data_IF_003282522278
#
_entry.id   IF_003282522278
#
_cell.length_a   1.000
_cell.length_b   1.000
_cell.length_c   1.000
_cell.angle_alpha   90.00
_cell.angle_beta   90.00
_cell.angle_gamma   90.00
#
_symmetry.space_group_name_H-M   'P 1'
#
loop_
_entity.id
_entity.type
_entity.pdbx_description
1 polymer ?
#
# COMPACT_ATOMS: atom_id res chain seq x y z
N UNK A 1 -2.65 -3.79 13.20
CA UNK A 1 -2.00 -4.81 12.40
C UNK A 1 -0.78 -3.69 11.90
N UNK A 2 0.15 -2.65 11.45
CA UNK A 2 1.37 -1.94 11.18
C UNK A 2 1.99 -2.24 12.56
N UNK A 3 1.19 -1.81 13.67
CA UNK A 3 2.30 -1.43 14.57
C UNK A 3 2.50 -2.33 16.00
N UNK A 4 1.42 -3.70 15.89
CA UNK A 4 1.45 -5.04 15.56
C UNK A 4 2.72 -5.80 14.99
N UNK A 5 2.77 -5.48 13.79
CA UNK A 5 3.59 -6.30 13.16
C UNK A 5 5.62 -5.56 13.30
N UNK A 6 5.06 -4.59 13.70
CA UNK A 6 6.82 -4.04 13.85
C UNK A 6 7.06 -4.06 16.05
N UNK A 7 5.98 -4.52 16.74
CA UNK A 7 6.02 -4.76 17.57
C UNK A 7 7.36 -5.93 18.06
N UNK A 8 7.73 -5.74 19.11
CA UNK A 8 9.57 -6.65 19.66
C UNK A 8 10.37 -6.74 18.54
N UNK A 9 10.06 -6.38 16.93
CA UNK A 9 11.52 -6.02 16.25
C UNK A 9 12.19 -5.34 16.41
N UNK A 10 13.85 -5.60 16.28
CA UNK A 10 14.65 -4.81 16.42
C UNK A 10 14.86 -4.24 15.07
N UNK A 11 15.46 -3.02 15.11
CA UNK A 11 16.20 -2.57 13.42
C UNK A 11 16.76 -3.40 12.67
N UNK A 12 17.95 -4.25 13.25
CA UNK A 12 18.26 -5.78 12.66
C UNK A 12 16.95 -6.40 12.32
N UNK A 13 16.54 -6.54 12.63
CA UNK A 13 14.81 -7.54 12.47
C UNK A 13 14.23 -6.94 11.04
N UNK A 14 13.82 -5.39 11.58
CA UNK A 14 12.76 -4.74 10.54
C UNK A 14 13.61 -4.75 9.20
N UNK A 15 14.90 -4.92 8.81
CA UNK A 15 16.00 -4.75 7.54
C UNK A 15 16.38 -6.13 7.56
N UNK A 16 15.71 -7.07 8.09
CA UNK A 16 16.27 -8.53 7.39
C UNK A 16 14.81 -8.43 6.28
N UNK A 17 15.76 -9.76 5.51
CA UNK A 17 15.16 -9.79 3.83
C UNK A 17 15.30 -11.74 3.94
N UNK A 18 14.66 -12.36 3.18
CA UNK A 18 14.39 -13.84 3.21
C UNK A 18 15.33 -14.07 2.08
N UNK A 19 16.01 -13.42 1.18
CA UNK A 19 16.08 -13.89 -0.24
C UNK A 19 16.91 -12.40 -0.61
N UNK A 20 17.87 -12.69 -1.19
CA UNK A 20 18.73 -11.45 -2.22
C UNK A 20 17.76 -11.08 -3.42
N UNK A 21 16.59 -9.69 -3.07
CA UNK A 21 15.81 -8.81 -4.04
C UNK A 21 14.43 -8.89 -3.43
N UNK A 22 14.09 -9.96 -2.39
CA UNK A 22 12.83 -9.50 -1.45
C UNK A 22 13.34 -8.46 -0.56
N UNK A 23 11.55 -8.05 -0.04
CA UNK A 23 11.70 -6.60 0.88
C UNK A 23 11.68 -6.87 1.98
N UNK A 24 12.40 -6.02 2.75
CA UNK A 24 12.14 -6.32 4.44
C UNK A 24 10.62 -5.71 4.81
N UNK A 25 10.53 -5.61 6.27
CA UNK A 25 9.31 -5.24 7.10
C UNK A 25 9.79 -3.90 6.78
N UNK A 26 11.15 -3.10 6.83
CA UNK A 26 10.76 -1.30 6.86
C UNK A 26 10.92 -1.46 5.09
N UNK A 27 11.54 -2.00 4.21
CA UNK A 27 10.90 -1.93 2.90
C UNK A 27 9.41 -1.84 2.30
N UNK A 28 8.54 -2.60 3.31
CA UNK A 28 7.08 -3.00 2.94
C UNK A 28 6.20 -1.74 3.22
N UNK A 29 7.03 -1.26 4.51
CA UNK A 29 5.91 -0.20 5.33
C UNK A 29 6.37 1.16 4.56
N UNK A 30 7.81 1.57 4.23
CA UNK A 30 8.26 2.91 3.04
C UNK A 30 7.59 2.62 2.02
N UNK A 31 7.23 1.04 1.27
CA UNK A 31 7.18 1.09 0.11
C UNK A 31 5.74 1.46 0.27
N UNK A 32 4.58 1.18 1.09
CA UNK A 32 2.93 1.18 1.25
C UNK A 32 3.32 3.21 1.84
N UNK A 33 4.08 3.62 2.74
CA UNK A 33 4.07 5.39 2.97
C UNK A 33 3.65 5.94 1.93
N UNK A 34 4.49 5.35 0.55
CA UNK A 34 5.12 6.72 -0.39
C UNK A 34 4.20 6.19 -1.34
N UNK A 35 3.98 4.85 -1.59
CA UNK A 35 2.05 5.07 -2.68
C UNK A 35 1.31 5.62 -2.44
N UNK A 36 0.80 5.62 -1.15
CA UNK A 36 0.05 6.41 -0.46
C UNK A 36 0.19 7.91 -0.80
N UNK A 37 1.13 8.26 -0.46
CA UNK A 37 1.48 9.67 -0.65
C UNK A 37 1.20 10.03 -2.64
N UNK A 38 1.82 9.42 -3.11
CA UNK A 38 1.26 9.24 -4.51
C UNK A 38 0.54 9.57 -5.26
N UNK A 39 -0.50 8.41 -4.59
CA UNK A 39 -2.34 8.08 -4.69
C UNK A 39 -2.79 9.73 -4.45
N UNK A 40 -2.71 9.88 -3.18
CA UNK A 40 -3.18 11.35 -2.40
C UNK A 40 -3.08 12.24 -3.07
N UNK A 41 -1.58 12.63 -3.81
CA UNK A 41 -1.15 14.02 -4.43
C UNK A 41 -1.89 13.47 -5.95
N UNK A 42 -1.94 12.67 -6.27
CA UNK A 42 -3.05 12.74 -8.05
C UNK A 42 -4.27 12.40 -7.61
N UNK A 43 -5.27 12.37 -7.00
CA UNK A 43 -6.27 12.29 -6.39
C UNK A 43 -7.06 13.55 -5.31
N UNK A 44 -6.03 14.77 -4.86
CA UNK A 44 -6.82 15.55 -4.53
C UNK A 44 -6.77 16.91 -4.93
N UNK A 45 -6.37 17.07 -5.94
CA UNK A 45 -6.72 18.42 -7.22
C UNK A 45 -8.71 18.59 -7.41
N UNK A 46 -8.29 16.75 -7.69
CA UNK A 46 -9.53 16.57 -8.65
C UNK A 46 -10.78 16.56 -7.60
N UNK A 47 -10.62 15.92 -6.33
CA UNK A 47 -11.72 15.84 -4.91
C UNK A 47 -11.95 17.22 -4.63
N UNK A 48 -11.20 18.15 -4.39
CA UNK A 48 -11.23 19.41 -3.99
C UNK A 48 -11.91 20.02 -4.62
N UNK A 49 -11.67 20.40 -6.43
CA UNK A 49 -12.67 20.70 -7.62
C UNK A 49 -14.36 20.28 -7.42
N UNK A 50 -14.59 18.80 -7.07
CA UNK A 50 -15.63 18.46 -7.08
C UNK A 50 -16.26 18.56 -5.56
N UNK A 51 -15.44 18.94 -4.94
CA UNK A 51 -16.04 19.49 -3.38
C UNK A 51 -16.41 21.10 -3.40
N UNK A 52 -15.47 21.80 -4.29
CA UNK A 52 -16.68 23.20 -4.47
C UNK A 52 -17.17 23.33 -5.57
N UNK A 53 -17.78 22.19 -6.34
CA UNK A 53 -18.94 22.61 -7.47
C UNK A 53 -20.00 21.54 -6.75
N UNK A 54 -20.00 21.39 -5.38
CA UNK A 54 -20.85 20.66 -4.55
C UNK A 54 -21.72 19.34 -5.41
N UNK A 55 -20.57 18.80 -5.87
CA UNK A 55 -20.77 17.29 -6.78
C UNK A 55 -20.68 16.18 -5.21
N UNK A 56 -22.50 16.19 -4.84
CA UNK A 56 -22.94 15.43 -3.77
C UNK A 56 -22.58 13.42 -4.07
N UNK A 57 -22.37 13.21 -3.23
CA UNK A 57 -22.56 11.56 -3.43
C UNK A 57 -23.38 10.86 -3.63
N UNK A 58 -23.61 10.23 -5.39
CA UNK A 58 -24.86 10.00 -5.38
C UNK A 58 -25.13 7.92 -5.01
N UNK A 59 -24.02 7.92 -4.31
CA UNK A 59 -24.65 6.07 -4.25
C UNK A 59 -23.35 5.60 -3.38
N UNK A 60 -22.91 4.33 -2.62
CA UNK A 60 -21.86 3.91 -2.27
C UNK A 60 -20.50 3.87 -3.18
N UNK A 61 -19.35 4.37 -2.70
CA UNK A 61 -18.29 4.61 -3.13
C UNK A 61 -17.45 2.90 -4.19
N UNK A 62 -18.06 2.31 -4.87
CA UNK A 62 -17.81 1.46 -5.56
C UNK A 62 -16.78 1.08 -6.67
N UNK A 63 -15.69 0.44 -7.21
CA UNK A 63 -14.82 0.78 -8.51
C UNK A 63 -16.08 0.27 -9.54
N UNK A 64 -15.29 0.70 -10.55
CA UNK A 64 -15.84 0.52 -11.44
C UNK A 64 -15.33 -1.02 -12.79
N UNK A 65 -15.52 -1.46 -13.13
CA UNK A 65 -15.27 -2.82 -13.65
C UNK A 65 -14.15 -2.75 -14.10
N UNK A 66 -13.30 -2.14 -14.57
CA UNK A 66 -12.03 -2.25 -15.28
C UNK A 66 -11.40 -1.74 -13.70
N UNK A 67 -11.68 -0.98 -12.80
CA UNK A 67 -10.62 -0.64 -11.36
C UNK A 67 -10.84 -1.93 -10.60
N UNK A 68 -12.07 -2.47 -10.56
CA UNK A 68 -12.59 -3.76 -9.55
C UNK A 68 -11.72 -5.07 -9.89
N UNK A 69 -11.42 -5.06 -11.66
CA UNK A 69 -10.30 -5.91 -11.88
C UNK A 69 -8.85 -5.76 -11.61
N UNK A 70 -8.64 -4.74 -11.52
CA UNK A 70 -7.42 -4.34 -11.03
C UNK A 70 -7.10 -4.19 -9.81
N UNK A 71 -8.37 -3.73 -8.44
CA UNK A 71 -8.17 -4.02 -7.34
C UNK A 71 -8.24 -5.39 -7.01
N UNK A 72 -9.12 -6.25 -7.63
CA UNK A 72 -8.38 -7.94 -7.38
C UNK A 72 -7.72 -8.24 -7.91
N UNK A 73 -6.82 -7.92 -8.58
CA UNK A 73 -4.88 -8.43 -9.40
C UNK A 73 -4.28 -8.01 -8.04
N UNK A 74 -4.25 -6.82 -7.12
CA UNK A 74 -3.51 -6.54 -6.58
C UNK A 74 -4.11 -7.10 -4.18
N UNK A 75 -5.29 -7.91 -4.50
CA UNK A 75 -5.44 -8.58 -3.46
C UNK A 75 -4.56 -9.93 -3.72
N UNK A 76 -3.79 -10.27 -2.04
CA UNK A 76 -3.30 -11.49 -1.66
C UNK A 76 -4.02 -12.88 -2.19
N UNK A 77 -3.71 -13.91 -1.83
CA UNK A 77 -2.77 -14.31 -2.15
C UNK A 77 -2.05 -14.05 -3.63
N UNK A 78 -1.10 -13.06 -3.98
CA UNK A 78 -0.80 -12.61 -5.04
C UNK A 78 0.18 -14.04 -5.66
N UNK A 79 -0.46 -14.37 -6.74
CA UNK A 79 -0.01 -15.69 -7.58
C UNK A 79 1.70 -15.61 -7.93
N UNK A 80 2.23 -16.70 -7.70
CA UNK A 80 3.13 -16.81 -7.24
C UNK A 80 4.58 -16.56 -8.97
N UNK A 81 3.35 -16.79 -10.24
CA UNK A 81 3.61 -16.67 -11.43
C UNK A 81 3.63 -15.04 -11.65
N UNK A 82 3.39 -14.04 -10.81
CA UNK A 82 3.61 -13.00 -11.43
C UNK A 82 4.26 -12.00 -10.39
N UNK A 83 5.30 -12.36 -10.43
CA UNK A 83 6.41 -11.39 -9.50
C UNK A 83 5.88 -10.02 -10.23
N UNK A 84 5.54 -9.15 -10.34
CA UNK A 84 5.55 -7.67 -10.76
C UNK A 84 6.65 -6.66 -9.96
N UNK A 85 7.22 -6.03 -10.42
CA UNK A 85 8.45 -4.92 -10.05
C UNK A 85 7.67 -3.85 -9.94
N UNK A 86 8.16 -3.82 -8.43
CA UNK A 86 7.45 -2.09 -8.14
C UNK A 86 7.45 -0.81 -8.95
N UNK A 87 6.47 -0.17 -9.78
CA UNK A 87 6.82 0.86 -10.13
C UNK A 87 8.17 1.61 -9.78
N UNK A 88 8.54 2.16 -10.73
CA UNK A 88 10.37 3.19 -10.07
C UNK A 88 10.11 4.46 -9.44
N UNK A 89 8.61 4.89 -9.13
CA UNK A 89 8.46 6.03 -8.58
C UNK A 89 7.55 5.47 -7.29
N UNK A 90 7.40 4.28 -6.76
CA UNK A 90 6.95 4.46 -5.35
C UNK A 90 8.35 2.97 -4.98
N UNK A 91 9.28 2.79 -5.61
CA UNK A 91 10.47 2.02 -4.73
C UNK A 91 10.74 2.19 -3.49
N UNK A 92 11.07 1.62 -2.46
CA UNK A 92 11.05 1.41 -1.19
C UNK A 92 12.36 2.15 -1.36
N UNK A 93 12.94 2.99 -0.36
CA UNK A 93 14.46 3.42 -0.15
C UNK A 93 15.31 2.23 0.43
N UNK A 94 16.71 2.34 -0.09
CA UNK A 94 17.42 1.37 0.36
C UNK A 94 17.38 1.24 1.83
N UNK A 95 17.27 -0.14 2.29
CA UNK A 95 17.63 0.22 3.88
C UNK A 95 17.02 1.02 4.72
N UNK A 96 15.62 1.14 4.60
CA UNK A 96 14.91 2.08 5.35
C UNK A 96 15.51 2.08 7.30
N UNK A 97 15.55 2.71 7.88
CA UNK A 97 15.39 2.28 9.44
C UNK A 97 13.69 2.10 9.58
N UNK A 98 13.58 1.26 10.29
CA UNK A 98 12.35 0.42 10.65
C UNK A 98 11.55 1.54 11.74
N UNK A 99 11.97 2.57 12.40
CA UNK A 99 11.65 3.62 13.24
C UNK A 99 11.11 4.38 12.26
N UNK A 100 11.68 4.67 11.46
CA UNK A 100 11.38 5.86 10.33
C UNK A 100 10.02 5.47 9.22
N UNK A 101 10.36 4.08 8.58
CA UNK A 101 9.43 3.79 7.88
C UNK A 101 8.06 3.10 8.73
N UNK A 102 7.89 2.75 9.68
CA UNK A 102 6.34 2.92 10.55
C UNK A 102 6.43 4.02 10.82
N UNK A 103 6.35 5.22 10.56
CA UNK A 103 6.20 6.66 11.56
C UNK A 103 6.10 6.92 10.40
N UNK A 104 6.25 7.15 8.88
CA UNK A 104 6.29 7.43 7.87
C UNK A 104 4.93 6.73 6.98
N UNK A 105 4.69 5.32 7.28
CA UNK A 105 3.62 4.62 7.09
C UNK A 105 2.44 5.58 7.92
N UNK A 106 2.54 5.44 8.99
CA UNK A 106 1.76 5.73 9.60
C UNK A 106 0.73 7.43 9.88
N UNK A 107 1.84 8.22 9.31
CA UNK A 107 1.68 9.25 8.93
C UNK A 107 0.54 9.61 7.57
N UNK A 108 1.00 8.77 6.35
CA UNK A 108 0.18 8.34 5.26
C UNK A 108 -0.72 7.45 5.44
N UNK A 109 -1.12 6.73 6.44
CA UNK A 109 -2.57 6.57 7.27
C UNK A 109 -3.36 7.56 7.53
N UNK A 110 -2.51 8.33 8.53
CA UNK A 110 -3.11 9.39 8.61
C UNK A 110 -3.87 10.18 7.54
N UNK A 111 -3.12 10.42 6.69
CA UNK A 111 -3.64 11.43 5.66
C UNK A 111 -4.44 10.91 4.44
N UNK A 112 -4.62 9.51 4.55
CA UNK A 112 -5.64 8.84 3.83
C UNK A 112 -7.00 8.64 4.49
N UNK A 113 -6.62 8.62 6.08
CA UNK A 113 -8.37 9.16 6.56
C UNK A 113 -8.64 10.66 6.69
N UNK A 114 -7.86 11.41 6.72
CA UNK A 114 -8.24 12.50 6.48
C UNK A 114 -8.86 12.82 5.09
N UNK A 115 -8.33 12.43 3.77
CA UNK A 115 -8.26 12.42 2.47
C UNK A 115 -10.23 12.23 2.62
N UNK A 116 -10.44 10.75 3.31
CA UNK A 116 -11.85 10.13 3.35
C UNK A 116 -12.69 10.68 4.13
N UNK A 117 -12.03 11.36 5.14
CA UNK A 117 -13.21 12.55 5.79
C UNK A 117 -13.71 13.77 5.52
N UNK A 118 -12.50 14.29 4.65
CA UNK A 118 -13.11 15.62 3.96
C UNK A 118 -13.73 15.52 2.56
N UNK A 119 -13.47 14.39 2.01
CA UNK A 119 -14.24 13.97 0.54
C UNK A 119 -15.44 13.03 0.64
N UNK A 120 -15.97 12.36 1.88
CA UNK A 120 -16.73 11.46 1.95
C UNK A 120 -18.23 11.57 1.21
N UNK A 121 -18.19 13.35 0.73
CA UNK A 121 -19.71 13.64 0.81
C UNK A 121 -19.91 13.66 -0.97
N UNK A 122 -18.83 13.41 -1.35
CA UNK A 122 -18.61 13.92 -2.67
C UNK A 122 -18.92 12.95 -3.73
N UNK A 123 -19.18 12.90 -4.93
CA UNK A 123 -19.25 11.92 -5.99
C UNK A 123 -18.11 11.04 -6.56
N UNK A 124 -17.53 10.03 -5.56
CA UNK A 124 -16.57 9.04 -5.38
C UNK A 124 -16.42 8.57 -6.78
N UNK A 125 -17.55 7.98 -7.13
CA UNK A 125 -17.71 7.09 -8.22
C UNK A 125 -17.60 8.10 -9.75
N UNK A 126 -18.13 9.28 -9.71
CA UNK A 126 -18.32 9.73 -10.84
C UNK A 126 -16.72 10.92 -11.15
N UNK A 127 -15.89 11.06 -9.84
CA UNK A 127 -14.61 12.15 -9.90
C UNK A 127 -13.47 10.37 -10.59
N UNK A 128 -13.28 11.54 -11.39
CA UNK A 128 -11.56 10.59 -11.83
C UNK A 128 -10.38 11.77 -11.83
N UNK A 129 -9.70 10.52 -11.85
CA UNK A 129 -8.37 11.49 -11.56
C UNK A 129 -7.30 10.91 -12.37
N UNK A 130 -5.89 11.14 -13.14
CA UNK A 130 -5.21 10.50 -14.08
C UNK A 130 -4.38 9.41 -12.74
N UNK A 131 -3.96 8.38 -13.49
CA UNK A 131 -3.22 7.00 -12.41
C UNK A 131 -1.74 7.33 -12.74
N UNK A 132 -1.15 7.61 -11.29
CA UNK A 132 0.06 7.94 -11.34
C UNK A 132 1.02 7.20 -11.63
N UNK A 133 0.47 5.91 -12.19
CA UNK A 133 1.68 4.70 -12.86
C UNK A 133 1.27 4.55 -14.26
N UNK A 134 0.06 4.52 -14.99
CA UNK A 134 0.17 4.44 -16.00
C UNK A 134 -0.69 5.20 -17.04
N UNK A 135 0.11 5.52 -17.60
CA UNK A 135 -0.19 7.10 -18.38
C UNK A 135 -1.62 6.60 -19.24
N UNK A 136 -2.20 7.36 -19.61
CA UNK A 136 -3.44 7.64 -20.39
C UNK A 136 -4.59 6.56 -19.48
N UNK A 137 -4.30 6.17 -18.20
CA UNK A 137 -5.71 5.49 -17.67
C UNK A 137 -6.34 6.55 -16.58
N UNK A 138 -7.28 6.76 -16.31
CA UNK A 138 -7.98 7.58 -15.70
C UNK A 138 -8.96 6.60 -14.34
N UNK A 139 -8.51 6.33 -13.17
CA UNK A 139 -9.71 5.48 -12.63
C UNK A 139 -10.57 7.24 -11.92
N UNK A 140 -11.62 6.82 -11.24
CA UNK A 140 -12.47 7.16 -10.28
C UNK A 140 -11.61 6.97 -8.57
N UNK A 141 -11.78 8.32 -8.18
CA UNK A 141 -11.93 8.33 -6.61
C UNK A 141 -12.01 6.87 -5.58
N UNK A 142 -13.17 6.23 -6.40
CA UNK A 142 -13.81 5.40 -5.73
C UNK A 142 -12.98 4.07 -5.39
N UNK A 143 -12.38 3.95 -6.85
CA UNK A 143 -11.20 2.83 -7.71
C UNK A 143 -9.81 3.49 -6.71
N UNK A 144 -9.29 4.54 -7.25
CA UNK A 144 -7.98 5.00 -6.17
C UNK A 144 -8.01 4.50 -4.63
N UNK A 145 -9.23 4.50 -3.78
CA UNK A 145 -9.09 4.57 -2.33
C UNK A 145 -9.16 3.16 -2.35
N UNK A 146 -9.85 2.05 -2.82
CA UNK A 146 -9.53 0.20 -3.32
C UNK A 146 -8.73 0.14 -3.26
N UNK A 147 -7.80 0.91 -4.73
CA UNK A 147 -5.97 0.26 -4.43
C UNK A 147 -5.21 0.33 -3.42
N UNK A 148 -5.50 1.76 -2.76
CA UNK A 148 -4.85 1.92 -1.36
C UNK A 148 -5.57 0.67 -0.62
N UNK A 149 -6.39 0.15 -0.48
CA UNK A 149 -6.22 -0.41 0.90
C UNK A 149 -6.23 -2.25 0.11
N UNK A 150 -6.07 -2.27 -0.94
CA UNK A 150 -5.90 -4.02 -1.79
C UNK A 150 -4.31 -3.84 -1.61
N UNK A 151 -3.98 -2.58 -2.35
CA UNK A 151 -2.53 -2.89 -2.11
C UNK A 151 -1.87 -2.29 -0.34
N UNK A 152 -2.19 -1.87 0.22
CA UNK A 152 -1.80 -2.47 1.55
C UNK A 152 -1.58 -3.50 2.81
N UNK A 153 -3.31 -4.09 2.13
CA UNK A 153 -3.44 -5.80 2.73
C UNK A 153 -1.97 -6.74 2.11
N UNK A 154 -2.13 -6.44 0.56
CA UNK A 154 -1.10 -7.39 0.08
C UNK A 154 0.43 -7.24 0.54
N UNK A 155 0.48 -5.96 0.90
CA UNK A 155 2.33 -5.84 1.20
C UNK A 155 2.32 -5.77 2.93
N UNK A 156 1.42 -5.36 3.59
CA UNK A 156 1.13 -5.84 5.14
C UNK A 156 1.02 -7.47 5.14
N UNK A 157 0.66 -7.91 4.44
CA UNK A 157 0.85 -9.52 4.41
C UNK A 157 2.49 -10.44 4.10
N UNK A 158 3.06 -9.47 2.94
CA UNK A 158 4.38 -9.93 2.79
C UNK A 158 5.18 -9.76 4.16
N UNK A 159 4.80 -8.44 4.39
CA UNK A 159 5.78 -7.92 5.65
C UNK A 159 5.66 -9.19 6.58
N UNK A 160 4.48 -9.31 7.22
CA UNK A 160 4.38 -10.72 8.58
C UNK A 160 4.82 -11.72 8.05
N UNK A 161 4.83 -12.23 6.63
CA UNK A 161 5.38 -13.63 6.06
C UNK A 161 6.73 -13.49 6.19
N UNK A 162 7.81 -11.99 5.82
CA UNK A 162 9.03 -11.70 6.36
C UNK A 162 9.28 -12.22 7.64
N UNK A 163 8.69 -11.62 8.74
CA UNK A 163 8.63 -11.17 10.08
C UNK A 163 8.88 -12.40 10.58
N UNK A 164 7.49 -13.56 10.30
CA UNK A 164 7.85 -14.81 10.14
C UNK A 164 8.97 -15.77 9.98
N UNK A 165 9.06 -15.49 8.87
CA UNK A 165 10.46 -16.54 8.20
C UNK A 165 11.78 -15.61 9.08
N UNK A 166 11.94 -14.29 9.82
CA UNK A 166 13.39 -13.91 10.81
C UNK A 166 12.98 -14.71 11.86
N UNK A 167 11.52 -14.80 12.62
CA UNK A 167 11.72 -15.48 14.28
C UNK A 167 11.63 -16.68 13.71
N UNK A 168 11.71 -17.79 12.18
CA UNK A 168 11.83 -19.27 12.60
C UNK A 168 13.21 -19.73 12.82
N UNK A 169 13.76 -20.44 13.96
CA UNK A 169 14.42 -20.95 14.20
C UNK A 169 15.33 -21.85 13.02
N UNK A 170 16.23 -21.66 12.56
CA UNK A 170 17.13 -22.40 11.58
C UNK A 170 17.24 -23.66 12.40
N UNK A 171 16.30 -24.45 12.14
CA UNK A 171 16.43 -26.49 11.65
C UNK A 171 18.07 -26.34 11.14
N UNK A 172 18.85 -26.05 11.45
CA UNK A 172 20.35 -26.97 11.17
C UNK A 172 21.05 -27.18 12.34
N UNK A 173 20.33 -27.90 12.53
CA UNK A 173 21.09 -29.11 14.12
C UNK A 173 20.02 -30.02 14.00
N UNK A 174 20.67 -31.00 13.34
CA UNK A 174 20.37 -32.58 13.48
C UNK A 174 20.87 -33.31 12.26
N UNK A 175 21.60 -33.61 11.64
CA UNK A 175 21.89 -35.09 11.45
C UNK A 175 23.59 -35.47 11.27
N UNK A 176 24.41 -35.91 11.89
CA UNK A 176 25.53 -36.45 11.71
C UNK A 176 26.39 -36.74 13.00
N UNK A 177 26.29 -37.17 13.95
CA UNK A 177 26.62 -38.61 13.77
C UNK A 177 27.73 -39.10 14.55
#
# INVERSE_FOLDING_TARGET
>A
DARALVDGLTEAGGAWCADAGSWSVAECLDHLATANRVYLAAMQPPAARALRDRRQRRGPAQPGLVGGWFVRFLEPPVNAGFKTKAPRAIRPRTAPALGDAITAFLASQHDVRTFLRTYAGIDLTGVRFPNPFIRGVRFSLATGLHVIAAHERRHLWQAWRVRQAAERPSTSESKGQ
#
